data_IF_482126264275
#
_entry.id   IF_482126264275
#
_cell.length_a   1.000
_cell.length_b   1.000
_cell.length_c   1.000
_cell.angle_alpha   90.00
_cell.angle_beta   90.00
_cell.angle_gamma   90.00
#
_symmetry.space_group_name_H-M   'P 1'
#
loop_
_entity.id
_entity.type
_entity.pdbx_description
1 polymer ?
#
# COMPACT_ATOMS: atom_id res chain seq x y z
N UNK A 1 -5.69 23.12 -3.90
CA UNK A 1 -4.76 22.25 -2.61
C UNK A 1 -6.31 21.00 -3.04
N UNK A 2 -5.57 19.70 -3.13
CA UNK A 2 -5.96 18.89 -2.95
C UNK A 2 -5.97 18.23 -1.63
N UNK A 3 -7.37 18.16 -0.60
CA UNK A 3 -7.15 17.32 0.44
C UNK A 3 -6.62 16.24 0.50
N UNK A 4 -6.89 15.24 -0.57
CA UNK A 4 -6.86 13.74 -0.71
C UNK A 4 -5.19 13.41 -0.84
N UNK A 5 -4.19 14.37 -1.38
CA UNK A 5 -2.64 14.18 -1.41
C UNK A 5 -2.32 13.63 -0.53
N UNK A 6 -1.47 12.34 -0.63
CA UNK A 6 -0.64 11.82 0.12
C UNK A 6 -1.53 12.13 1.62
N UNK A 7 -2.33 11.52 1.93
CA UNK A 7 -2.90 11.55 3.15
C UNK A 7 -2.69 9.77 3.76
N UNK A 8 -2.51 9.57 4.86
CA UNK A 8 -2.38 8.67 6.39
C UNK A 8 -3.87 8.35 5.87
N UNK A 9 -4.59 6.81 5.88
CA UNK A 9 -5.69 6.45 5.56
C UNK A 9 -5.84 4.98 6.42
N UNK A 10 -6.59 4.85 7.38
CA UNK A 10 -6.45 3.65 8.35
C UNK A 10 -7.44 2.52 7.83
N UNK A 11 -6.22 1.44 7.44
CA UNK A 11 -7.31 -0.14 7.40
C UNK A 11 -7.52 -0.70 8.75
N UNK A 12 -8.41 -0.93 8.59
CA UNK A 12 -9.07 -1.62 10.61
C UNK A 12 -10.22 -2.52 10.18
N UNK A 13 -10.01 -3.61 9.53
CA UNK A 13 -10.60 -4.61 9.21
C UNK A 13 -11.83 -5.29 10.33
N UNK A 14 -10.92 -5.27 11.63
CA UNK A 14 -11.79 -6.15 13.06
C UNK A 14 -10.78 -5.12 14.10
N UNK A 15 -10.92 -5.71 15.15
CA UNK A 15 -10.54 -4.76 16.44
C UNK A 15 -8.20 -5.52 16.32
N UNK A 16 -7.85 -6.54 16.24
CA UNK A 16 -6.79 -6.97 15.95
C UNK A 16 -5.87 -6.73 14.79
N UNK A 17 -6.50 -6.00 13.63
CA UNK A 17 -5.28 -5.55 12.70
C UNK A 17 -5.69 -4.22 12.74
N UNK A 18 -4.68 -3.29 12.17
CA UNK A 18 -4.82 -2.24 12.03
C UNK A 18 -3.33 -1.39 11.23
N UNK A 19 -3.57 -1.37 10.07
CA UNK A 19 -2.68 -0.80 9.38
C UNK A 19 -2.47 0.74 8.20
N UNK A 20 -1.75 1.07 8.96
CA UNK A 20 -1.85 2.83 7.87
C UNK A 20 -1.26 2.34 6.73
N UNK A 21 -2.22 3.27 5.70
CA UNK A 21 -2.14 2.80 4.45
C UNK A 21 -1.52 4.32 3.88
N UNK A 22 -1.49 4.57 2.99
CA UNK A 22 -1.49 6.13 1.91
C UNK A 22 -2.25 6.12 0.87
N UNK A 23 -2.51 7.31 0.87
CA UNK A 23 -3.34 7.75 -0.07
C UNK A 23 -2.41 9.13 -1.04
N UNK A 24 -2.19 8.55 -2.27
CA UNK A 24 -1.29 9.74 -2.77
C UNK A 24 -1.22 9.30 -4.58
N UNK A 25 -1.56 9.90 -5.57
CA UNK A 25 -1.68 9.51 -7.18
C UNK A 25 -3.20 8.81 -7.28
N UNK A 26 -3.81 8.93 -7.03
CA UNK A 26 -5.15 8.34 -7.17
C UNK A 26 -5.27 6.59 -6.58
N UNK A 27 -4.05 6.10 -5.76
CA UNK A 27 -3.79 5.02 -5.17
C UNK A 27 -3.90 4.98 -3.69
N UNK A 28 -3.98 3.45 -3.51
CA UNK A 28 -3.56 3.50 -2.13
C UNK A 28 -2.27 2.67 -2.19
N UNK A 29 -1.33 3.12 -1.53
CA UNK A 29 0.16 2.56 -1.65
C UNK A 29 0.47 2.17 0.29
N UNK A 30 1.45 1.26 0.28
CA UNK A 30 2.05 0.46 0.58
C UNK A 30 3.53 0.42 0.71
N UNK A 31 4.41 0.23 1.69
CA UNK A 31 5.72 -0.45 1.50
C UNK A 31 5.57 -2.09 2.03
N UNK A 32 6.50 -2.36 1.73
CA UNK A 32 6.87 -3.74 1.30
C UNK A 32 6.54 -4.95 2.78
N UNK A 33 7.79 -4.00 3.80
CA UNK A 33 6.71 -4.15 5.34
C UNK A 33 5.43 -4.11 5.40
N UNK A 34 5.08 -3.66 5.39
CA UNK A 34 3.04 -3.19 5.05
C UNK A 34 2.31 -4.30 4.39
N UNK A 35 3.21 -4.43 3.04
CA UNK A 35 2.41 -6.01 2.64
C UNK A 35 2.25 -6.90 3.12
N UNK A 36 3.55 -7.20 3.57
CA UNK A 36 4.01 -8.28 4.73
C UNK A 36 2.89 -8.47 5.92
N UNK A 37 2.69 -7.39 6.24
CA UNK A 37 1.73 -7.49 7.79
C UNK A 37 0.41 -7.39 7.32
N UNK A 38 0.05 -7.22 5.56
CA UNK A 38 -1.51 -7.33 5.57
C UNK A 38 -1.91 -8.83 5.27
N UNK A 39 -1.00 -9.24 4.72
CA UNK A 39 -1.09 -10.97 4.49
C UNK A 39 -0.32 -11.41 5.65
N UNK A 40 -0.25 -11.00 6.59
CA UNK A 40 0.62 -12.13 7.69
C UNK A 40 1.80 -13.14 7.35
N UNK A 41 2.63 -12.72 6.47
CA UNK A 41 3.67 -13.44 5.92
C UNK A 41 5.13 -12.57 5.82
N UNK A 42 6.06 -13.11 6.08
CA UNK A 42 7.56 -12.50 5.88
C UNK A 42 7.90 -11.60 4.67
N UNK A 43 8.60 -10.78 5.35
CA UNK A 43 8.54 -9.80 4.19
C UNK A 43 9.67 -10.05 3.12
N UNK A 44 10.43 -11.66 3.00
CA UNK A 44 11.18 -12.11 2.19
C UNK A 44 10.23 -12.75 0.74
N UNK A 45 9.42 -13.24 1.33
CA UNK A 45 7.91 -13.98 0.71
C UNK A 45 7.55 -12.89 -0.13
N UNK A 46 7.30 -11.71 0.23
CA UNK A 46 6.91 -10.25 -0.88
C UNK A 46 8.25 -10.00 -1.36
N UNK A 47 9.15 -10.10 -1.02
CA UNK A 47 10.03 -10.27 -1.98
C UNK A 47 10.60 -10.71 -3.63
N UNK A 48 9.81 -12.09 -3.23
CA UNK A 48 10.27 -13.30 -4.00
C UNK A 48 8.60 -12.64 -4.88
N UNK A 49 7.54 -13.05 -4.54
CA UNK A 49 6.77 -11.90 -5.55
C UNK A 49 7.21 -10.67 -6.26
N UNK A 50 7.24 -9.81 -5.57
CA UNK A 50 7.27 -8.99 -6.57
C UNK A 50 8.49 -8.68 -7.34
N UNK A 51 9.62 -10.14 -7.42
CA UNK A 51 10.74 -10.13 -8.07
C UNK A 51 10.21 -10.71 -9.66
N UNK A 52 8.94 -11.73 -9.00
CA UNK A 52 8.65 -12.79 -10.05
C UNK A 52 7.28 -11.99 -10.95
N UNK A 53 6.64 -10.33 -10.18
CA UNK A 53 5.94 -9.78 -10.77
C UNK A 53 6.64 -9.24 -11.57
N UNK A 54 7.54 -8.51 -11.66
CA UNK A 54 8.02 -7.16 -12.66
C UNK A 54 9.21 -8.11 -13.62
N UNK A 55 9.65 -9.12 -12.92
CA UNK A 55 10.48 -9.91 -14.04
C UNK A 55 9.89 -10.42 -15.47
N UNK A 56 8.33 -10.99 -14.94
CA UNK A 56 7.32 -11.68 -15.89
C UNK A 56 6.71 -10.88 -17.01
N UNK A 57 6.50 -9.40 -16.20
CA UNK A 57 6.48 -7.94 -17.31
C UNK A 57 4.77 -8.00 -16.72
N UNK A 58 4.21 -8.89 -15.45
CA UNK A 58 2.77 -8.50 -15.27
C UNK A 58 2.33 -7.14 -14.88
N UNK A 59 3.20 -6.31 -14.08
CA UNK A 59 3.28 -5.32 -13.67
C UNK A 59 4.18 -4.32 -14.32
N UNK A 60 4.74 -3.05 -14.36
CA UNK A 60 5.60 -2.39 -14.69
C UNK A 60 6.14 -1.63 -13.54
N UNK A 61 7.28 -1.44 -13.09
CA UNK A 61 8.29 -0.92 -12.02
C UNK A 61 7.97 0.88 -12.04
N UNK A 62 8.06 1.31 -13.17
CA UNK A 62 7.79 2.45 -13.44
C UNK A 62 6.29 3.04 -12.88
N UNK A 63 5.40 2.38 -13.20
CA UNK A 63 4.05 2.50 -12.98
C UNK A 63 3.29 2.48 -11.61
N UNK A 64 4.01 0.89 -10.48
CA UNK A 64 3.51 0.82 -9.48
C UNK A 64 4.26 1.08 -8.25
N UNK A 65 5.65 1.94 -8.82
CA UNK A 65 6.69 2.24 -7.60
C UNK A 65 6.54 3.71 -7.49
N UNK A 66 6.39 3.84 -6.29
CA UNK A 66 7.02 5.52 -5.82
C UNK A 66 7.56 5.78 -4.35
N UNK A 67 8.91 6.44 -4.59
CA UNK A 67 9.72 6.85 -3.08
C UNK A 67 8.72 8.34 -2.39
N UNK A 68 8.45 7.64 -1.26
CA UNK A 68 7.34 8.64 -0.42
C UNK A 68 8.30 8.64 0.75
N UNK A 69 8.61 10.24 1.74
CA UNK A 69 8.92 10.22 2.83
C UNK A 69 7.96 9.79 3.82
N UNK A 70 8.75 8.93 4.83
CA UNK A 70 7.76 9.04 6.03
C UNK A 70 8.61 9.43 7.39
N UNK A 71 7.62 9.89 8.33
CA UNK A 71 8.47 10.74 9.16
C UNK A 71 8.64 9.25 10.47
N UNK A 72 9.59 9.06 10.83
CA UNK A 72 10.17 7.88 11.55
C UNK A 72 10.74 8.42 13.29
N UNK A 73 10.16 7.25 14.43
CA UNK A 73 10.58 7.94 15.47
C UNK A 73 12.45 6.69 15.80
N UNK A 74 13.03 7.15 15.72
CA UNK A 74 14.43 6.01 15.93
C UNK A 74 15.27 6.36 16.68
N UNK A 75 15.44 6.07 17.94
CA UNK A 75 16.25 6.44 19.34
C UNK A 75 16.20 7.34 20.11
N UNK A 76 14.23 7.59 20.05
CA UNK A 76 13.70 8.83 20.61
C UNK A 76 13.91 10.20 19.54
N UNK A 77 14.74 10.06 18.33
CA UNK A 77 14.43 10.98 17.25
C UNK A 77 13.91 11.11 16.32
N UNK A 78 12.99 12.41 16.32
CA UNK A 78 12.16 12.12 14.81
C UNK A 78 13.38 12.31 13.20
N UNK A 79 12.94 11.35 12.86
CA UNK A 79 14.14 10.91 11.38
C UNK A 79 13.05 10.87 10.38
N UNK A 80 13.67 11.57 8.99
CA UNK A 80 12.47 11.94 7.66
C UNK A 80 13.14 10.93 7.15
N UNK A 81 12.40 9.87 6.15
CA UNK A 81 13.33 8.69 5.22
C UNK A 81 12.28 8.76 3.99
N UNK A 82 13.24 8.50 3.11
CA UNK A 82 12.27 7.86 1.70
C UNK A 82 12.52 6.48 1.72
N UNK A 83 10.83 6.20 1.57
CA UNK A 83 11.29 4.91 1.28
C UNK A 83 10.17 4.58 -0.11
N UNK A 84 10.41 3.00 -0.58
CA UNK A 84 9.69 2.84 -1.93
C UNK A 84 8.09 2.45 -1.38
N UNK A 85 6.72 2.72 -2.17
CA UNK A 85 5.72 2.07 -1.74
C UNK A 85 5.52 1.96 -2.77
N UNK A 86 4.35 0.84 -2.91
CA UNK A 86 4.03 0.05 -4.24
C UNK A 86 2.44 0.50 -3.81
N UNK A 87 1.97 0.20 -4.95
CA UNK A 87 0.80 1.11 -5.54
C UNK A 87 -0.50 -0.52 -5.36
N UNK A 88 -2.05 0.08 -5.50
CA UNK A 88 -3.07 -0.85 -5.18
C UNK A 88 -2.77 -2.36 -5.88
N UNK A 89 -2.03 -2.03 -7.74
CA UNK A 89 -2.07 -2.63 -8.39
C UNK A 89 -1.33 -4.07 -8.38
N UNK A 90 0.34 -3.81 -7.40
CA UNK A 90 0.85 -4.38 -6.80
C UNK A 90 0.11 -5.25 -5.66
N UNK A 91 -0.52 -4.53 -4.63
CA UNK A 91 -0.73 -5.05 -3.03
C UNK A 91 -1.77 -6.54 -3.56
N UNK A 92 -2.82 -6.08 -4.36
CA UNK A 92 -3.50 -7.26 -4.98
C UNK A 92 -3.25 -8.41 -5.81
N UNK A 93 -1.95 -7.95 -6.71
CA UNK A 93 -1.15 -8.99 -7.51
C UNK A 93 -0.28 -10.31 -6.25
N UNK A 94 0.10 -9.56 -5.49
CA UNK A 94 0.95 -10.14 -4.33
C UNK A 94 0.07 -10.83 -3.20
N UNK A 95 -1.42 -10.23 -3.38
CA UNK A 95 -2.04 -10.58 -2.30
C UNK A 95 -2.92 -11.90 -2.71
N UNK A 96 -3.16 -12.00 -4.02
CA UNK A 96 -3.63 -13.34 -5.12
C UNK A 96 -2.69 -14.39 -4.88
N UNK A 97 -1.50 -14.27 -4.40
CA UNK A 97 -0.50 -15.55 -4.74
C UNK A 97 -0.81 -15.76 -3.26
N UNK A 98 -1.24 -14.98 -2.09
CA UNK A 98 -0.51 -15.38 -0.94
C UNK A 98 -1.70 -15.98 0.03
N UNK A 99 -2.63 -15.02 -0.02
CA UNK A 99 -4.14 -15.15 0.90
C UNK A 99 -4.89 -13.99 -0.07
N UNK A 100 -6.29 -14.81 -0.90
CA UNK A 100 -6.48 -14.38 -1.98
C UNK A 100 -8.12 -13.93 -1.14
N UNK A 101 -8.41 -14.75 -0.08
CA UNK A 101 -9.68 -13.77 0.85
C UNK A 101 -8.98 -12.22 1.37
N UNK A 102 -7.89 -12.53 1.61
CA UNK A 102 -7.59 -10.84 2.68
C UNK A 102 -7.53 -9.95 1.69
N UNK A 103 -6.66 -10.08 0.19
CA UNK A 103 -6.96 -9.59 -1.05
C UNK A 103 -8.30 -8.93 -1.53
N UNK A 104 -8.83 -9.68 -1.58
CA UNK A 104 -10.59 -9.45 -1.85
C UNK A 104 -11.24 -8.13 -1.03
N UNK A 105 -10.82 -8.42 0.39
CA UNK A 105 -11.47 -7.86 1.57
C UNK A 105 -10.42 -6.31 1.43
N UNK A 106 -9.42 -6.51 1.11
CA UNK A 106 -8.15 -5.28 0.85
C UNK A 106 -8.94 -4.12 -0.23
N UNK A 107 -9.07 -4.66 -1.39
CA UNK A 107 -9.33 -4.54 -2.57
C UNK A 107 -10.95 -3.67 -2.32
N UNK A 108 -11.73 -4.14 -1.79
CA UNK A 108 -12.66 -3.78 -1.63
C UNK A 108 -13.25 -2.36 -0.67
N UNK A 109 -12.33 -2.45 0.37
CA UNK A 109 -12.03 -1.59 1.15
C UNK A 109 -11.40 0.06 0.21
N UNK A 110 -9.94 -0.41 -0.47
CA UNK A 110 -9.72 0.27 -0.81
C UNK A 110 -10.10 0.93 -2.11
N UNK A 111 -11.29 0.46 -2.72
CA UNK A 111 -12.38 0.67 -3.89
C UNK A 111 -13.11 1.59 -3.29
N UNK A 112 -13.55 1.97 -2.12
CA UNK A 112 -14.46 2.43 -1.23
C UNK A 112 -13.41 3.82 -0.85
N UNK A 113 -12.56 3.48 -0.45
CA UNK A 113 -11.95 4.79 -0.04
C UNK A 113 -11.50 6.07 -1.23
N UNK A 114 -11.02 5.00 -2.58
CA UNK A 114 -11.01 5.50 -3.78
C UNK A 114 -12.04 6.28 -4.05
N UNK A 115 -13.15 5.88 -4.35
CA UNK A 115 -14.20 6.87 -4.71
C UNK A 115 -14.41 7.88 -3.81
N UNK A 116 -14.36 7.68 -2.79
CA UNK A 116 -14.39 8.73 -1.43
C UNK A 116 -13.54 9.98 -1.84
N UNK A 117 -12.29 9.86 -2.06
CA UNK A 117 -11.63 10.97 -2.32
C UNK A 117 -11.47 11.36 -3.85
N UNK A 118 -11.47 10.66 -4.54
CA UNK A 118 -11.78 11.09 -6.09
C UNK A 118 -13.14 12.24 -6.31
N UNK A 119 -14.16 11.55 -5.04
CA UNK A 119 -15.50 12.48 -5.26
C UNK A 119 -15.11 14.06 -4.60
N UNK A 120 -14.51 13.56 -3.49
CA UNK A 120 -14.13 15.21 -2.44
C UNK A 120 -13.18 15.74 -4.01
N UNK A 121 -12.09 15.37 -5.00
CA UNK A 121 -11.20 16.06 -5.99
C UNK A 121 -12.65 16.67 -6.70
N UNK A 122 -13.64 16.00 -7.20
CA UNK A 122 -14.47 16.24 -8.35
C UNK A 122 -15.41 17.52 -7.89
N UNK A 123 -15.58 17.85 -6.42
CA UNK A 123 -16.12 19.09 -5.54
C UNK A 123 -15.36 20.23 -5.42
#
# INVERSE_FOLDING_TARGET
MSASENQIVVYQPNETVRLETRYAHESIWLTQLKIAELFGVQKAAISKHLKNIYSTGELSREATVSKMETVQNEGGRTVVREQEFYNLDVIIAVGYRVNSVMATQFRIWATQVLKTYLLEEAA
#
